data_IF_035421125078
#
_entry.id   IF_035421125078
#
_cell.length_a   1.000
_cell.length_b   1.000
_cell.length_c   1.000
_cell.angle_alpha   90.00
_cell.angle_beta   90.00
_cell.angle_gamma   90.00
#
_symmetry.space_group_name_H-M   'P 1'
#
loop_
_entity.id
_entity.type
_entity.pdbx_description
1 polymer ?
#
# COMPACT_ATOMS: atom_id res chain seq x y z
N UNK A 1 -12.77 -22.93 12.60
CA UNK A 1 -13.06 -22.20 11.80
C UNK A 1 -12.92 -21.44 10.05
N UNK A 2 -13.56 -20.98 9.48
CA UNK A 2 -13.46 -21.17 8.37
C UNK A 2 -13.58 -19.07 7.51
N UNK A 3 -12.65 -18.52 7.34
CA UNK A 3 -12.64 -17.78 6.47
C UNK A 3 -12.94 -17.52 5.26
N UNK A 4 -14.24 -17.37 4.72
CA UNK A 4 -14.54 -17.75 3.05
C UNK A 4 -13.78 -16.36 2.45
N UNK A 5 -13.75 -16.31 1.35
CA UNK A 5 -13.55 -15.08 0.31
C UNK A 5 -14.81 -14.31 0.37
N UNK A 6 -14.76 -12.78 0.37
CA UNK A 6 -15.54 -12.01 0.06
C UNK A 6 -15.60 -11.41 -1.27
N UNK A 7 -16.86 -10.30 -1.67
CA UNK A 7 -16.35 -9.43 -2.71
C UNK A 7 -15.58 -8.53 -2.47
N UNK A 8 -14.39 -7.78 -2.72
CA UNK A 8 -13.40 -6.79 -3.32
C UNK A 8 -13.42 -5.79 -2.16
N UNK A 9 -14.98 -5.57 -2.57
CA UNK A 9 -15.29 -3.73 -2.16
C UNK A 9 -15.28 -3.90 -0.74
N UNK A 10 -15.48 -5.48 0.18
CA UNK A 10 -15.62 -5.69 1.41
C UNK A 10 -14.75 -6.04 2.53
N UNK A 11 -13.34 -5.08 1.87
CA UNK A 11 -12.32 -5.38 2.28
C UNK A 11 -11.77 -3.85 2.78
N UNK A 12 -11.55 -3.69 4.00
CA UNK A 12 -10.96 -2.32 4.25
C UNK A 12 -9.40 -2.58 4.46
N UNK A 13 -8.17 -1.52 3.79
CA UNK A 13 -6.81 -1.49 3.74
C UNK A 13 -6.66 -0.49 5.46
N UNK A 14 -5.47 -1.31 5.51
CA UNK A 14 -4.89 -0.73 6.84
C UNK A 14 -3.33 0.06 5.79
N UNK A 15 -2.78 0.59 6.13
CA UNK A 15 -1.23 1.33 5.58
C UNK A 15 -0.40 2.20 6.35
N UNK A 16 0.48 1.82 6.46
CA UNK A 16 1.44 2.47 7.18
C UNK A 16 2.73 3.28 5.94
N UNK A 17 2.74 3.10 5.25
CA UNK A 17 3.59 3.60 3.67
C UNK A 17 4.22 2.79 3.58
N UNK A 18 4.54 1.81 3.97
CA UNK A 18 5.64 0.52 3.73
C UNK A 18 5.23 -0.81 3.81
N UNK A 19 4.16 -0.87 3.85
CA UNK A 19 3.25 -2.32 3.68
C UNK A 19 1.61 -1.97 4.45
N UNK A 20 0.85 -2.88 3.73
CA UNK A 20 -0.60 -2.52 3.82
C UNK A 20 -0.95 -4.27 4.12
N UNK A 21 -2.52 -4.22 5.29
CA UNK A 21 -3.47 -5.35 5.59
C UNK A 21 -4.59 -4.76 4.85
N UNK A 22 -5.02 -6.44 4.50
CA UNK A 22 -6.82 -5.86 3.55
C UNK A 22 -7.73 -7.04 4.89
N UNK A 23 -8.24 -6.02 5.46
CA UNK A 23 -9.38 -6.47 7.15
C UNK A 23 -10.90 -6.88 6.35
N UNK A 24 -10.91 -8.26 6.49
CA UNK A 24 -12.29 -8.96 5.63
C UNK A 24 -13.44 -8.79 6.81
N UNK A 25 -14.87 -8.66 6.30
CA UNK A 25 -15.78 -8.95 7.54
C UNK A 25 -16.22 -8.97 8.54
N UNK A 26 -14.84 -10.43 8.83
CA UNK A 26 -14.73 -11.29 10.06
C UNK A 26 -14.02 -10.86 10.97
N UNK A 27 -13.30 -10.12 10.50
CA UNK A 27 -12.28 -9.35 11.21
C UNK A 27 -10.85 -10.26 11.28
N UNK A 28 -10.69 -10.33 9.64
CA UNK A 28 -9.59 -11.47 9.36
C UNK A 28 -8.56 -10.54 8.64
N UNK A 29 -7.69 -10.68 9.09
CA UNK A 29 -6.41 -10.14 7.76
C UNK A 29 -6.21 -11.09 7.27
N UNK A 30 -6.82 -11.03 6.20
CA UNK A 30 -7.00 -11.98 4.47
C UNK A 30 -5.99 -11.81 3.73
N UNK A 31 -4.80 -10.41 3.74
CA UNK A 31 -3.73 -9.99 2.65
C UNK A 31 -3.02 -8.96 4.00
N UNK A 32 -1.16 -9.80 3.78
CA UNK A 32 -0.38 -8.27 4.30
C UNK A 32 0.88 -9.48 3.90
N UNK A 33 1.76 -8.43 3.49
CA UNK A 33 2.97 -8.32 3.06
C UNK A 33 3.69 -8.11 3.99
N UNK A 34 4.81 -8.68 4.12
CA UNK A 34 5.82 -8.06 5.34
C UNK A 34 7.60 -8.49 5.41
N UNK A 35 8.26 -7.64 5.19
CA UNK A 35 8.02 -6.16 5.55
C UNK A 35 7.86 -4.78 5.33
N UNK A 36 7.76 -5.30 3.76
CA UNK A 36 7.66 -4.37 2.50
C UNK A 36 6.13 -4.57 1.83
N UNK A 37 5.68 -3.75 1.02
CA UNK A 37 4.98 -3.91 -0.19
C UNK A 37 5.32 -5.26 -0.98
N UNK A 38 6.73 -5.30 -1.50
CA UNK A 38 7.08 -6.10 -2.68
C UNK A 38 7.86 -7.40 -1.70
N UNK A 39 7.30 -7.76 -0.35
CA UNK A 39 7.52 -8.52 0.36
C UNK A 39 6.95 -9.54 0.00
N UNK A 40 7.13 -11.39 0.38
CA UNK A 40 6.17 -12.36 0.45
C UNK A 40 5.03 -12.13 1.55
N UNK A 41 3.93 -12.82 1.33
CA UNK A 41 2.63 -12.22 2.13
C UNK A 41 2.90 -13.36 3.67
N UNK A 42 2.76 -13.01 4.66
CA UNK A 42 2.61 -13.70 5.68
C UNK A 42 0.88 -13.88 6.14
N UNK A 43 -0.10 -13.14 5.14
CA UNK A 43 -1.24 -13.55 5.84
C UNK A 43 -1.59 -13.64 4.09
N UNK A 44 -2.46 -14.46 3.41
CA UNK A 44 -2.43 -14.92 2.17
C UNK A 44 -3.75 -15.37 1.65
N UNK A 45 -5.19 -15.52 2.47
CA UNK A 45 -6.10 -16.09 2.23
C UNK A 45 -6.83 -15.39 1.16
N UNK A 46 -6.83 -14.25 0.67
CA UNK A 46 -7.07 -13.84 -0.21
C UNK A 46 -6.60 -14.30 -1.35
N UNK A 47 -5.69 -14.99 -1.82
CA UNK A 47 -5.30 -15.56 -2.97
C UNK A 47 -5.16 -16.79 -3.01
N UNK A 48 -5.94 -17.64 -1.65
CA UNK A 48 -5.98 -18.94 -1.75
C UNK A 48 -4.83 -20.08 -0.85
N UNK A 49 -3.67 -19.07 -0.48
CA UNK A 49 -3.01 -19.28 0.42
C UNK A 49 -3.30 -19.76 1.72
N UNK A 50 -2.14 -19.67 2.50
CA UNK A 50 -2.50 -19.82 4.15
C UNK A 50 -2.15 -18.68 5.00
N UNK A 51 -2.31 -18.65 6.20
CA UNK A 51 -1.79 -17.75 7.10
C UNK A 51 -2.92 -16.74 7.07
N UNK A 52 -3.45 -16.61 8.32
CA UNK A 52 -4.83 -15.54 8.72
C UNK A 52 -5.04 -15.27 10.33
N UNK A 53 -5.17 -13.80 10.94
CA UNK A 53 -5.35 -13.11 12.08
C UNK A 53 -6.48 -12.55 11.84
N UNK A 54 -7.53 -13.03 12.66
CA UNK A 54 -8.89 -12.63 13.20
C UNK A 54 -9.04 -12.22 14.45
N UNK A 55 -10.36 -11.57 14.58
CA UNK A 55 -10.55 -10.81 16.00
C UNK A 55 -12.24 -10.98 15.45
N UNK A 56 -12.99 -12.10 15.57
CA UNK A 56 -14.32 -12.07 15.57
C UNK A 56 -15.48 -12.20 16.91
N UNK A 57 -16.53 -11.81 16.39
CA UNK A 57 -17.49 -12.24 17.64
C UNK A 57 -17.62 -13.85 18.06
N UNK A 58 -17.80 -13.69 19.02
CA UNK A 58 -17.94 -14.95 19.80
C UNK A 58 -18.90 -16.32 19.31
N UNK A 59 -19.80 -14.99 19.60
CA UNK A 59 -21.27 -15.58 18.40
C UNK A 59 -21.51 -15.85 17.13
N UNK A 60 -21.70 -16.99 16.59
CA UNK A 60 -21.62 -17.12 15.03
C UNK A 60 -22.39 -15.99 14.12
N UNK A 61 -23.61 -15.53 14.70
CA UNK A 61 -24.63 -15.03 13.64
C UNK A 61 -24.25 -13.49 14.57
N UNK A 62 -23.95 -12.57 13.12
CA UNK A 62 -23.63 -11.09 13.32
C UNK A 62 -23.77 -10.68 12.34
N UNK A 63 -24.32 -8.90 12.41
CA UNK A 63 -24.54 -8.21 11.05
C UNK A 63 -22.56 -7.47 11.10
N UNK A 64 -22.44 -6.89 9.99
CA UNK A 64 -20.92 -6.71 10.16
C UNK A 64 -21.13 -5.31 9.33
N UNK A 65 -20.50 -4.40 9.83
CA UNK A 65 -20.09 -2.89 8.66
C UNK A 65 -18.74 -2.70 9.43
N UNK A 66 -18.33 -1.46 9.27
CA UNK A 66 -17.33 -0.83 9.60
C UNK A 66 -17.23 1.14 8.56
N UNK A 67 -16.55 1.14 9.31
CA UNK A 67 -15.81 3.04 8.78
C UNK A 67 -14.25 2.94 9.08
N UNK A 68 -14.02 4.54 8.46
CA UNK A 68 -12.41 5.05 8.70
C UNK A 68 -12.67 5.64 9.35
N UNK A 69 -11.48 6.12 10.47
CA UNK A 69 -11.32 7.46 11.34
C UNK A 69 -11.51 8.38 10.31
N UNK A 70 -11.63 9.63 10.17
CA UNK A 70 -11.61 11.01 9.68
C UNK A 70 -9.86 10.98 8.92
N UNK A 71 -10.24 10.97 8.01
CA UNK A 71 -8.74 11.21 7.26
C UNK A 71 -7.48 10.43 7.58
N UNK A 72 -7.49 9.20 8.21
CA UNK A 72 -6.74 7.96 8.60
C UNK A 72 -6.95 6.73 7.55
N UNK A 73 -6.07 5.87 7.99
CA UNK A 73 -5.99 4.25 7.33
C UNK A 73 -6.22 3.48 8.98
N UNK A 74 -7.20 4.21 9.64
CA UNK A 74 -7.83 3.31 11.01
C UNK A 74 -8.63 3.44 10.93
N UNK A 75 -9.06 1.64 10.50
CA UNK A 75 -10.76 0.96 10.27
C UNK A 75 -11.51 0.58 12.02
N UNK A 76 -12.01 0.78 11.95
CA UNK A 76 -13.37 0.13 12.89
C UNK A 76 -13.82 -0.62 12.09
N UNK A 77 -13.69 -2.12 12.56
CA UNK A 77 -14.77 -2.81 12.52
C UNK A 77 -15.77 -3.28 12.92
N UNK A 78 -16.86 -3.19 13.36
CA UNK A 78 -18.58 -3.03 13.91
C UNK A 78 -19.04 -4.70 13.39
N UNK A 79 -19.49 -5.14 14.86
CA UNK A 79 -20.25 -6.09 14.71
C UNK A 79 -21.36 -6.11 15.72
N UNK A 80 -22.66 -6.39 15.08
CA UNK A 80 -24.28 -6.28 15.78
C UNK A 80 -24.63 -8.07 16.10
N UNK A 81 -24.19 -8.20 16.97
CA UNK A 81 -25.02 -9.62 17.30
C UNK A 81 -26.09 -9.56 17.97
N UNK A 82 -26.79 -10.58 18.49
CA UNK A 82 -27.98 -10.44 19.14
C UNK A 82 -28.41 -10.27 20.56
N UNK A 83 -27.34 -9.99 21.11
CA UNK A 83 -26.93 -9.59 22.64
C UNK A 83 -26.27 -8.34 22.92
N UNK A 84 -25.22 -7.81 22.04
CA UNK A 84 -24.16 -6.89 22.14
C UNK A 84 -23.54 -6.17 20.59
N UNK A 85 -23.21 -5.22 21.01
CA UNK A 85 -22.35 -4.18 19.60
C UNK A 85 -21.20 -4.34 19.96
N UNK A 86 -20.26 -4.95 19.31
CA UNK A 86 -18.98 -4.98 19.36
C UNK A 86 -17.99 -4.06 18.37
N UNK A 87 -16.97 -3.63 18.89
CA UNK A 87 -15.66 -2.49 17.71
C UNK A 87 -14.79 -3.08 18.11
N UNK A 88 -13.93 -3.11 16.61
CA UNK A 88 -12.41 -3.67 16.90
C UNK A 88 -11.91 -2.54 15.89
N UNK A 89 -11.22 -1.46 16.52
CA UNK A 89 -10.32 -0.11 16.06
C UNK A 89 -8.86 -1.42 15.44
N UNK A 90 -8.35 -0.78 13.90
CA UNK A 90 -7.35 -1.87 13.66
C UNK A 90 -6.36 -0.68 13.24
N UNK A 91 -5.24 -0.63 12.84
CA UNK A 91 -4.31 0.61 12.34
C UNK A 91 -2.61 -0.38 12.16
N UNK A 92 -2.10 -0.52 11.01
CA UNK A 92 -0.71 -0.59 11.05
C UNK A 92 -0.34 1.04 11.74
N UNK A 93 1.07 0.80 12.78
CA UNK A 93 0.94 1.96 13.25
C UNK A 93 1.96 2.63 12.39
N UNK A 94 1.73 3.82 12.72
CA UNK A 94 2.53 5.20 11.83
C UNK A 94 3.58 6.38 12.86
N UNK A 95 4.62 6.31 12.22
CA UNK A 95 5.12 6.44 11.16
C UNK A 95 5.38 4.71 10.77
N UNK A 96 5.62 4.39 9.64
CA UNK A 96 5.97 2.83 9.39
C UNK A 96 6.95 2.52 9.50
N UNK A 97 8.18 1.52 9.94
CA UNK A 97 9.17 1.40 10.10
C UNK A 97 9.56 0.76 8.65
N UNK A 98 10.46 0.68 7.95
CA UNK A 98 10.51 -0.28 6.40
C UNK A 98 11.10 -1.46 7.09
N UNK A 99 11.73 -1.98 8.22
CA UNK A 99 11.87 -3.16 8.86
C UNK A 99 11.24 -4.31 9.95
N UNK A 100 10.17 -2.90 10.38
CA UNK A 100 9.05 -3.62 11.52
C UNK A 100 7.80 -3.21 11.37
N UNK A 101 6.75 -4.19 10.53
CA UNK A 101 5.07 -4.08 10.86
C UNK A 101 5.17 -3.94 12.58
N UNK A 102 4.02 -2.79 12.43
CA UNK A 102 3.55 -2.99 14.07
C UNK A 102 1.82 -3.08 13.92
N UNK A 103 1.12 -4.36 13.71
CA UNK A 103 -0.42 -4.30 13.96
C UNK A 103 -1.30 -3.84 15.10
N UNK A 104 -1.78 -2.80 15.24
CA UNK A 104 -2.90 -2.69 16.15
C UNK A 104 -3.73 -3.30 16.11
N UNK A 105 -4.43 -3.83 17.28
CA UNK A 105 -5.95 -3.81 17.28
C UNK A 105 -6.43 -4.00 18.49
N UNK A 106 -7.65 -2.98 18.87
CA UNK A 106 -8.11 -2.50 19.91
C UNK A 106 -9.38 -3.22 20.37
N UNK A 107 -10.01 -3.99 20.75
CA UNK A 107 -11.21 -4.47 21.23
C UNK A 107 -12.25 -3.72 22.08
N UNK A 108 -13.26 -3.13 21.59
CA UNK A 108 -14.26 -2.16 22.30
C UNK A 108 -15.50 -3.13 22.38
N UNK A 109 -15.60 -3.14 23.95
CA UNK A 109 -17.28 -3.22 24.35
C UNK A 109 -18.26 -2.46 24.23
N UNK A 110 -18.74 -2.23 23.48
CA UNK A 110 -19.65 -0.97 22.98
C UNK A 110 -20.82 -1.04 24.10
N UNK A 111 -21.63 -2.11 24.08
CA UNK A 111 -22.99 -1.83 24.23
C UNK A 111 -22.54 -3.57 25.51
N UNK A 112 -22.37 -3.16 26.65
CA UNK A 112 -21.89 -4.40 27.58
C UNK A 112 -20.69 -5.49 27.92
N UNK A 113 -20.39 -6.42 29.01
CA UNK A 113 -19.68 -7.12 28.46
C UNK A 113 -19.76 -7.83 26.89
N UNK A 114 -18.52 -7.73 26.69
CA UNK A 114 -18.36 -8.63 24.90
C UNK A 114 -17.06 -9.93 24.72
N UNK A 115 -17.51 -10.65 24.34
CA UNK A 115 -16.89 -12.28 23.88
C UNK A 115 -16.43 -12.35 22.50
N UNK A 116 -14.75 -11.99 22.34
CA UNK A 116 -14.70 -12.42 21.09
C UNK A 116 -13.52 -13.48 20.86
N UNK A 117 -13.46 -14.08 19.79
CA UNK A 117 -12.64 -15.42 18.96
C UNK A 117 -11.59 -14.55 18.36
N UNK A 118 -10.07 -14.99 18.86
CA UNK A 118 -9.26 -14.77 18.42
C UNK A 118 -8.30 -16.05 17.60
N UNK A 119 -7.79 -15.67 16.62
CA UNK A 119 -7.32 -17.09 15.45
C UNK A 119 -6.37 -16.39 14.89
N UNK A 120 -4.93 -16.96 15.34
CA UNK A 120 -3.70 -16.22 15.14
C UNK A 120 -3.10 -18.05 14.28
N UNK A 121 -2.76 -17.53 13.02
CA UNK A 121 -2.19 -18.74 12.03
C UNK A 121 -0.83 -17.83 11.11
N UNK A 122 0.02 -17.36 11.63
CA UNK A 122 1.39 -16.97 10.46
C UNK A 122 1.89 -17.54 9.60
N UNK A 123 1.94 -17.16 8.12
CA UNK A 123 2.44 -18.33 7.11
C UNK A 123 3.30 -17.22 6.66
N UNK A 124 4.77 -16.81 6.35
CA UNK A 124 5.21 -16.38 5.66
C UNK A 124 5.81 -17.43 4.55
N UNK A 125 6.02 -16.54 3.16
CA UNK A 125 6.38 -17.28 2.17
C UNK A 125 5.47 -17.61 1.27
N UNK A 126 3.38 -16.77 1.25
CA UNK A 126 2.89 -17.22 0.69
C UNK A 126 2.51 -18.64 1.31
N UNK A 127 2.57 -18.66 2.81
CA UNK A 127 2.14 -19.79 3.17
C UNK A 127 3.06 -21.43 3.36
N UNK A 128 4.00 -21.15 2.99
CA UNK A 128 5.30 -22.01 2.62
C UNK A 128 5.71 -21.61 4.56
N UNK A 129 6.16 -20.87 5.23
CA UNK A 129 6.69 -21.19 6.49
C UNK A 129 5.69 -21.20 7.51
N UNK A 130 5.72 -21.98 8.73
CA UNK A 130 5.20 -21.86 9.81
C UNK A 130 5.86 -21.30 10.77
N UNK A 131 4.98 -20.72 12.28
CA UNK A 131 6.26 -20.56 13.02
C UNK A 131 7.05 -21.90 13.67
N UNK A 132 8.19 -21.21 14.23
CA UNK A 132 9.14 -22.23 14.92
C UNK A 132 9.39 -21.44 16.04
N UNK A 133 10.39 -22.31 16.78
CA UNK A 133 10.98 -22.03 18.02
C UNK A 133 10.00 -20.44 19.03
N UNK A 134 8.39 -20.87 19.00
CA UNK A 134 7.42 -20.25 19.39
C UNK A 134 7.76 -20.49 21.39
N UNK A 135 7.65 -19.47 21.90
CA UNK A 135 8.10 -19.45 23.05
C UNK A 135 6.74 -17.99 23.74
N UNK A 136 6.34 -18.15 24.79
CA UNK A 136 5.19 -17.40 25.78
C UNK A 136 6.02 -17.13 26.70
N UNK A 137 6.06 -15.93 27.64
CA UNK A 137 6.67 -15.06 28.29
C UNK A 137 5.97 -14.28 28.95
N UNK A 138 5.50 -14.09 30.51
CA UNK A 138 4.48 -12.75 30.89
C UNK A 138 3.61 -12.20 29.63
N UNK A 139 3.14 -12.94 28.80
CA UNK A 139 2.06 -12.33 28.05
C UNK A 139 2.14 -12.16 26.65
N UNK A 140 3.53 -12.78 26.42
CA UNK A 140 3.82 -12.19 25.09
C UNK A 140 4.56 -13.55 24.49
N UNK A 141 3.59 -13.70 23.31
CA UNK A 141 4.12 -14.80 22.49
C UNK A 141 5.27 -14.32 21.39
N UNK A 142 6.64 -15.22 21.54
CA UNK A 142 7.21 -15.07 19.82
C UNK A 142 7.97 -16.32 19.00
N UNK A 143 8.14 -16.21 18.10
CA UNK A 143 8.34 -16.91 17.27
C UNK A 143 9.21 -16.60 15.96
N UNK A 144 9.72 -17.54 15.23
CA UNK A 144 10.56 -17.59 14.22
C UNK A 144 9.33 -17.87 12.54
N UNK A 145 8.84 -17.42 11.52
CA UNK A 145 8.57 -17.58 10.40
C UNK A 145 9.05 -17.57 9.41
N UNK A 146 9.93 -18.32 8.99
CA UNK A 146 10.85 -18.17 7.51
C UNK A 146 11.79 -17.39 7.98
N UNK A 147 11.98 -15.96 7.44
CA UNK A 147 12.60 -15.02 7.15
C UNK A 147 12.55 -14.30 8.49
N UNK A 148 11.05 -14.28 8.87
CA UNK A 148 10.70 -12.99 9.91
C UNK A 148 10.18 -13.69 11.08
N UNK A 149 10.73 -12.35 11.82
CA UNK A 149 10.66 -12.26 13.62
C UNK A 149 9.39 -11.99 14.02
N UNK A 150 8.62 -13.02 14.67
CA UNK A 150 7.34 -11.98 14.83
C UNK A 150 7.28 -12.05 16.62
N UNK A 151 6.16 -11.10 16.84
CA UNK A 151 5.86 -11.21 18.95
C UNK A 151 4.78 -10.38 18.71
N UNK A 152 3.88 -11.00 19.52
CA UNK A 152 2.75 -10.73 19.85
C UNK A 152 2.35 -10.35 20.94
N UNK A 153 1.61 -9.37 21.14
CA UNK A 153 1.40 -9.16 22.92
C UNK A 153 -0.21 -9.33 23.29
N UNK A 154 -0.74 -9.27 24.20
CA UNK A 154 -2.10 -8.85 24.90
C UNK A 154 -2.37 -9.84 24.71
N UNK A 155 -1.87 -11.39 24.26
CA UNK A 155 -2.52 -12.51 24.08
C UNK A 155 -2.94 -13.64 25.85
N UNK A 156 -4.33 -13.75 25.60
CA UNK A 156 -4.80 -14.09 26.91
C UNK A 156 -4.07 -16.16 27.44
N UNK A 157 -3.62 -15.41 28.86
CA UNK A 157 -3.23 -16.83 29.20
C UNK A 157 -3.56 -18.23 28.84
N UNK A 158 -4.86 -17.81 28.75
CA UNK A 158 -6.23 -19.04 28.05
C UNK A 158 -6.08 -20.12 26.47
N UNK A 159 -4.72 -18.95 26.10
CA UNK A 159 -4.97 -19.36 24.97
C UNK A 159 -4.19 -20.66 24.22
N UNK A 160 -4.50 -21.13 23.57
CA UNK A 160 -4.20 -23.03 23.04
C UNK A 160 -4.08 -22.86 21.75
N UNK A 161 -2.87 -23.61 21.38
CA UNK A 161 -2.58 -24.30 20.06
C UNK A 161 -4.06 -25.04 19.76
N UNK A 162 -4.50 -25.37 18.38
CA UNK A 162 -5.17 -25.92 18.06
C UNK A 162 -5.47 -26.44 16.24
N UNK A 163 -4.82 -27.75 15.98
CA UNK A 163 -4.29 -27.71 14.29
C UNK A 163 -3.13 -26.76 14.25
N UNK A 164 -3.01 -25.90 13.52
CA UNK A 164 -2.01 -25.22 12.99
C UNK A 164 -2.01 -23.50 13.88
N UNK A 165 -3.03 -23.25 14.43
CA UNK A 165 -3.27 -21.68 14.78
C UNK A 165 -3.44 -21.83 16.42
N UNK A 166 -3.17 -20.78 17.03
CA UNK A 166 -3.43 -20.21 18.27
C UNK A 166 -4.85 -19.80 18.09
N UNK A 167 -5.46 -20.04 19.11
CA UNK A 167 -6.80 -20.06 19.43
C UNK A 167 -7.11 -19.30 20.83
N UNK A 168 -8.09 -18.13 21.00
CA UNK A 168 -8.28 -17.97 22.37
C UNK A 168 -9.50 -17.24 22.62
N UNK A 169 -10.33 -17.06 23.36
CA UNK A 169 -11.65 -15.91 24.04
C UNK A 169 -10.58 -14.63 24.52
N UNK A 170 -11.61 -13.78 24.18
CA UNK A 170 -11.07 -12.85 25.52
C UNK A 170 -12.33 -12.12 25.56
N UNK A 171 -12.77 -12.13 27.00
CA UNK A 171 -13.82 -11.16 27.52
C UNK A 171 -13.30 -9.68 27.70
N UNK A 172 -14.25 -9.08 27.34
CA UNK A 172 -13.74 -7.25 27.54
C UNK A 172 -14.81 -7.30 28.29
N UNK A 173 -14.41 -6.54 29.47
CA UNK A 173 -16.11 -5.64 30.53
C UNK A 173 -16.40 -4.61 29.70
N UNK A 174 -18.09 -4.62 30.22
CA UNK A 174 -18.18 -3.21 29.45
C UNK A 174 -17.31 -1.96 29.73
N UNK A 175 -17.86 -0.84 29.28
CA UNK A 175 -16.66 0.42 29.25
C UNK A 175 -15.22 0.42 29.38
N UNK A 176 -14.73 -1.13 28.71
CA UNK A 176 -13.36 -0.95 28.71
C UNK A 176 -12.99 -2.12 27.09
N UNK A 177 -11.47 -1.92 27.41
CA UNK A 177 -10.57 -2.32 26.42
C UNK A 177 -9.88 -3.39 26.26
N UNK A 178 -9.50 -4.16 25.12
CA UNK A 178 -8.26 -5.21 25.10
C UNK A 178 -7.39 -4.97 24.03
N UNK A 179 -6.18 -4.85 23.73
CA UNK A 179 -5.38 -4.46 23.39
C UNK A 179 -4.85 -5.83 22.77
N UNK A 180 -4.91 -6.37 21.17
CA UNK A 180 -3.44 -7.11 20.89
C UNK A 180 -2.66 -6.10 19.97
N UNK A 181 -1.14 -6.57 19.98
CA UNK A 181 -0.35 -6.10 19.44
C UNK A 181 0.59 -6.59 18.72
N UNK A 182 0.49 -6.77 17.59
CA UNK A 182 1.60 -7.81 16.99
C UNK A 182 2.51 -6.96 15.86
N UNK A 183 3.73 -7.25 16.48
CA UNK A 183 5.22 -7.20 15.40
C UNK A 183 5.49 -8.40 14.61
N UNK A 184 6.45 -7.53 13.29
CA UNK A 184 6.80 -8.63 12.20
C UNK A 184 7.79 -7.81 11.77
N UNK A 185 8.77 -8.36 11.69
CA UNK A 185 10.39 -8.22 11.43
C UNK A 185 11.22 -8.78 10.53
N UNK A 186 11.49 -8.43 9.91
CA UNK A 186 13.17 -9.05 8.97
C UNK A 186 14.14 -9.35 10.12
N UNK A 187 14.36 -8.65 10.91
CA UNK A 187 15.44 -8.53 11.91
C UNK A 187 14.77 -8.71 12.99
N UNK A 188 15.59 -9.44 13.59
CA UNK A 188 15.61 -9.55 15.31
C UNK A 188 14.90 -8.64 16.18
N UNK A 189 13.67 -8.97 16.69
CA UNK A 189 12.82 -7.87 17.86
C UNK A 189 13.76 -7.41 18.77
N UNK A 190 14.53 -6.96 19.27
CA UNK A 190 15.31 -6.58 20.45
C UNK A 190 13.82 -5.39 21.45
N UNK A 191 14.59 -5.45 22.51
CA UNK A 191 14.05 -4.81 23.57
C UNK A 191 12.39 -5.11 23.96
N UNK A 192 11.66 -4.21 24.47
CA UNK A 192 10.26 -4.60 24.81
C UNK A 192 9.59 -4.35 24.08
N UNK A 193 8.60 -5.66 24.00
CA UNK A 193 7.07 -5.26 22.94
C UNK A 193 6.80 -3.93 23.03
N UNK A 194 6.01 -3.36 21.77
CA UNK A 194 5.65 -2.16 21.57
C UNK A 194 3.99 -1.72 22.98
N UNK A 195 4.65 -0.81 23.60
CA UNK A 195 3.22 -0.49 24.44
C UNK A 195 2.37 0.15 23.29
N UNK A 196 0.93 -0.30 23.64
CA UNK A 196 -0.14 -0.22 22.65
C UNK A 196 -0.76 1.20 23.09
N UNK A 197 -0.77 1.80 24.24
CA UNK A 197 -1.52 3.16 24.14
C UNK A 197 -0.46 4.58 23.59
N UNK A 198 0.77 4.16 23.97
CA UNK A 198 1.71 4.74 23.34
C UNK A 198 1.76 4.70 21.55
N UNK A 199 1.76 3.54 21.06
CA UNK A 199 1.25 3.28 19.59
C UNK A 199 0.21 3.93 18.81
N UNK A 200 -1.04 3.85 19.45
CA UNK A 200 -2.28 4.20 19.16
C UNK A 200 -2.09 6.13 19.39
N UNK A 201 -1.19 6.27 20.42
CA UNK A 201 -1.58 7.79 20.30
C UNK A 201 0.00 8.23 19.20
N UNK A 202 1.04 7.46 18.94
CA UNK A 202 1.78 8.12 17.88
C UNK A 202 0.87 7.94 16.62
N UNK A 203 0.43 6.92 16.80
CA UNK A 203 -0.31 6.45 15.17
C UNK A 203 -1.18 7.42 14.75
N UNK A 204 -2.32 8.17 15.82
CA UNK A 204 -2.96 9.35 15.59
C UNK A 204 -2.22 10.45 15.04
N UNK A 205 -1.49 11.22 16.01
CA UNK A 205 -0.90 12.20 16.05
C UNK A 205 -0.22 12.02 14.12
N UNK A 206 0.76 10.71 14.21
CA UNK A 206 1.10 10.99 12.78
C UNK A 206 0.16 10.72 11.28
N UNK A 207 -1.25 10.29 11.74
CA UNK A 207 -2.23 10.98 10.60
C UNK A 207 -2.71 11.92 10.43
N UNK A 208 -2.79 12.95 11.98
CA UNK A 208 -3.30 14.34 12.01
C UNK A 208 -2.19 15.03 11.16
N UNK A 209 -0.76 14.75 11.07
CA UNK A 209 0.55 15.63 11.08
C UNK A 209 0.42 15.06 9.21
N UNK A 210 -0.09 13.82 8.77
CA UNK A 210 0.17 13.72 7.38
C UNK A 210 -0.69 14.04 6.26
N UNK A 211 -2.02 13.96 7.00
CA UNK A 211 -3.31 14.77 6.09
C UNK A 211 -3.60 15.88 5.93
N UNK A 212 -3.55 16.60 5.07
CA UNK A 212 -3.98 18.40 5.21
C UNK A 212 -5.26 18.03 5.17
N UNK A 213 -6.17 19.13 5.85
CA UNK A 213 -7.31 19.26 5.51
C UNK A 213 -8.42 19.63 4.39
N UNK A 214 -7.42 20.08 3.30
CA UNK A 214 -7.71 20.13 1.51
C UNK A 214 -9.14 21.37 1.70
N UNK A 215 -9.11 22.18 2.32
CA UNK A 215 -10.47 23.35 2.47
C UNK A 215 -10.80 23.72 0.63
N UNK A 216 -11.93 23.54 0.53
CA UNK A 216 -12.32 24.23 -0.81
C UNK A 216 -12.63 22.97 -2.41
N UNK A 217 -12.71 21.45 -1.57
CA UNK A 217 -12.47 20.59 -2.66
C UNK A 217 -14.58 20.15 -2.80
N UNK A 218 -15.17 20.08 -3.34
CA UNK A 218 -16.23 19.64 -3.86
C UNK A 218 -17.02 18.74 -2.55
N UNK A 219 -15.96 17.62 -2.23
CA UNK A 219 -16.23 16.73 -1.47
C UNK A 219 -14.78 16.50 -0.84
N UNK A 220 -14.46 17.24 0.62
CA UNK A 220 -12.90 17.70 1.93
C UNK A 220 -12.95 15.97 2.27
N UNK A 221 -14.42 15.39 2.62
CA UNK A 221 -14.03 14.20 3.17
C UNK A 221 -13.33 13.06 2.27
N UNK A 222 -13.99 12.81 1.03
CA UNK A 222 -13.33 11.78 0.11
C UNK A 222 -12.21 12.27 -0.31
N UNK A 223 -11.74 13.55 -0.85
CA UNK A 223 -10.18 14.05 -1.16
C UNK A 223 -9.04 13.75 0.32
N UNK A 224 -9.61 14.09 1.92
CA UNK A 224 -8.97 13.99 2.65
C UNK A 224 -9.21 12.11 2.74
N UNK A 225 -9.65 11.26 2.56
CA UNK A 225 -9.40 9.86 2.45
C UNK A 225 -8.65 9.57 1.59
N UNK A 226 -9.07 10.05 0.57
CA UNK A 226 -7.96 9.60 -0.78
C UNK A 226 -6.84 10.11 -0.76
N UNK A 227 -6.42 11.21 -0.08
CA UNK A 227 -4.78 11.92 0.38
C UNK A 227 -4.82 10.30 1.39
N UNK A 228 -5.52 10.19 2.02
CA UNK A 228 -4.44 9.22 3.76
C UNK A 228 -4.43 7.80 2.67
N UNK A 229 -5.26 7.36 1.64
CA UNK A 229 -5.16 6.13 0.65
C UNK A 229 -3.41 6.46 -0.18
N UNK A 230 -3.28 7.19 -0.79
CA UNK A 230 -2.51 7.55 -1.27
C UNK A 230 -1.39 7.90 -0.19
N UNK A 231 -1.20 8.70 0.99
CA UNK A 231 -0.32 8.38 2.06
C UNK A 231 0.39 7.15 2.46
N UNK A 232 -0.76 6.33 2.48
CA UNK A 232 -0.66 5.17 3.15
C UNK A 232 -0.26 3.97 1.92
N UNK A 233 -0.05 4.09 0.67
CA UNK A 233 0.41 3.75 0.11
C UNK A 233 1.85 3.88 -0.76
N UNK A 234 2.72 5.22 -0.13
CA UNK A 234 3.54 5.97 -0.21
C UNK A 234 4.48 5.49 0.89
N UNK A 235 5.77 4.64 0.14
CA UNK A 235 6.45 4.54 1.50
C UNK A 235 7.76 5.70 1.91
N UNK A 236 8.70 5.48 2.86
CA UNK A 236 9.64 6.47 3.53
C UNK A 236 10.47 6.75 1.79
N UNK A 237 11.04 5.58 1.23
CA UNK A 237 11.55 6.35 -0.01
C UNK A 237 11.00 7.11 -1.71
N UNK A 238 9.90 7.26 -0.72
CA UNK A 238 8.84 8.40 -1.87
C UNK A 238 7.98 7.59 -2.82
N UNK A 239 7.97 5.79 -3.57
CA UNK A 239 7.77 5.44 -4.16
C UNK A 239 6.17 4.76 -4.09
N UNK A 240 5.17 4.95 -4.40
CA UNK A 240 3.87 5.22 -4.20
C UNK A 240 3.80 3.71 -4.75
N UNK A 241 3.18 2.64 -3.88
CA UNK A 241 2.63 1.32 -4.94
C UNK A 241 1.23 1.56 -5.26
N UNK A 242 1.06 1.00 -6.80
CA UNK A 242 -0.05 1.28 -7.64
C UNK A 242 -1.15 0.70 -6.97
N UNK A 243 -1.20 -0.61 -5.86
CA UNK A 243 -2.12 -1.23 -4.98
C UNK A 243 -1.16 -2.10 -3.99
N UNK A 244 -2.53 -2.02 -3.07
CA UNK A 244 -2.30 -3.38 -1.91
C UNK A 244 -1.63 -4.46 -2.17
N UNK A 245 -1.90 -5.47 -3.28
CA UNK A 245 -2.00 -6.26 -3.66
C UNK A 245 -1.80 -7.18 -4.89
N UNK A 246 -1.95 -8.17 -5.28
CA UNK A 246 -1.38 -9.17 -6.35
C UNK A 246 -2.15 -9.94 -6.62
N UNK A 247 -2.31 -10.33 -8.29
CA UNK A 247 -2.79 -11.48 -8.71
C UNK A 247 -4.49 -11.07 -8.53
N UNK A 248 -5.22 -10.07 -8.33
CA UNK A 248 -6.81 -9.63 -8.18
C UNK A 248 -6.77 -9.51 -9.71
N UNK A 249 -8.01 -10.30 -9.98
CA UNK A 249 -8.69 -10.11 -11.77
C UNK A 249 -8.80 -8.86 -11.99
N UNK A 250 -8.53 -7.89 -13.06
CA UNK A 250 -9.03 -6.97 -13.70
C UNK A 250 -10.39 -7.14 -14.37
N UNK A 251 -10.52 -8.76 -14.71
CA UNK A 251 -11.63 -9.29 -15.68
C UNK A 251 -11.76 -10.63 -15.03
N UNK A 252 -12.69 -11.10 -14.52
CA UNK A 252 -12.91 -13.04 -14.02
C UNK A 252 -12.77 -13.34 -15.70
N UNK A 253 -12.14 -14.43 -15.20
CA UNK A 253 -11.75 -15.78 -16.47
C UNK A 253 -11.05 -15.43 -17.48
N UNK A 254 -10.63 -13.70 -17.41
CA UNK A 254 -9.71 -13.29 -19.07
C UNK A 254 -8.11 -13.98 -19.11
N UNK A 255 -7.72 -13.97 -17.56
CA UNK A 255 -6.14 -13.97 -17.26
C UNK A 255 -5.55 -13.06 -16.87
N UNK A 256 -5.89 -11.73 -16.78
CA UNK A 256 -5.49 -10.19 -16.76
C UNK A 256 -5.69 -9.97 -15.20
N UNK A 257 -4.32 -10.58 -14.38
CA UNK A 257 -4.13 -10.32 -13.27
C UNK A 257 -2.70 -10.08 -13.19
N UNK A 258 -2.29 -9.00 -12.31
CA UNK A 258 -0.55 -8.46 -12.36
C UNK A 258 -0.46 -8.45 -11.00
N UNK A 259 0.89 -8.69 -10.60
CA UNK A 259 1.54 -7.80 -9.35
C UNK A 259 1.40 -6.27 -9.86
N UNK A 260 0.90 -5.61 -8.81
CA UNK A 260 0.56 -4.03 -8.41
C UNK A 260 1.31 -3.56 -7.46
N UNK A 261 1.93 -4.25 -6.55
CA UNK A 261 2.89 -3.59 -5.57
C UNK A 261 4.12 -2.60 -5.90
N UNK A 262 4.13 -2.68 -6.88
CA UNK A 262 5.14 -1.76 -7.18
C UNK A 262 5.07 -0.28 -7.49
N UNK A 263 5.96 0.37 -7.82
CA UNK A 263 5.72 2.19 -7.71
C UNK A 263 5.45 2.61 -9.86
N UNK A 264 4.85 2.75 -9.96
CA UNK A 264 4.53 2.93 -11.70
C UNK A 264 4.64 4.67 -12.01
N UNK A 265 5.47 5.11 -12.41
CA UNK A 265 6.21 6.65 -12.72
C UNK A 265 4.88 6.75 -12.95
N UNK A 266 3.88 6.61 -14.24
CA UNK A 266 2.96 7.28 -14.17
C UNK A 266 1.90 7.41 -12.82
N UNK A 267 1.58 6.58 -12.52
CA UNK A 267 0.72 6.58 -11.25
C UNK A 267 1.05 7.94 -10.30
N UNK A 268 2.66 7.63 -10.01
CA UNK A 268 3.08 8.42 -9.33
C UNK A 268 3.28 9.78 -9.72
N UNK A 269 3.14 9.93 -11.47
CA UNK A 269 3.06 11.28 -11.59
C UNK A 269 1.69 11.54 -11.59
N UNK A 270 0.65 11.01 -12.12
CA UNK A 270 -0.42 11.70 -11.65
C UNK A 270 -1.22 11.52 -10.54
N UNK A 271 -0.60 10.83 -8.92
CA UNK A 271 -0.95 11.13 -7.52
C UNK A 271 -0.26 12.41 -7.31
N UNK A 272 0.83 12.66 -8.08
CA UNK A 272 1.46 13.91 -7.27
C UNK A 272 0.81 15.26 -8.29
N UNK A 273 0.30 15.26 -9.83
CA UNK A 273 -0.16 16.20 -9.99
C UNK A 273 -1.55 16.52 -9.82
N UNK A 274 -2.36 15.22 -8.85
CA UNK A 274 -3.34 15.28 -8.42
C UNK A 274 -3.37 16.01 -6.76
N UNK A 275 -2.27 16.10 -6.12
CA UNK A 275 -2.07 16.76 -4.43
C UNK A 275 -1.30 17.69 -5.08
N UNK A 276 -0.56 18.46 -6.29
CA UNK A 276 -0.78 20.30 -6.89
C UNK A 276 -1.93 20.56 -6.88
N UNK A 277 -2.56 20.15 -7.44
CA UNK A 277 -3.88 20.51 -7.64
C UNK A 277 -4.79 21.27 -6.91
N UNK A 278 -4.22 20.80 -5.28
CA UNK A 278 -5.21 21.08 -3.82
C UNK A 278 -4.25 22.00 -3.05
N UNK A 279 -2.54 21.60 -3.49
CA UNK A 279 -1.59 22.53 -3.12
C UNK A 279 0.28 21.77 -3.11
N UNK A 280 0.71 22.49 -2.38
CA UNK A 280 2.21 22.06 -2.20
C UNK A 280 2.48 21.44 -0.95
N UNK A 281 1.27 19.77 -1.11
CA UNK A 281 1.49 18.99 0.50
C UNK A 281 3.01 18.14 -0.02
N UNK A 282 3.05 17.53 0.89
CA UNK A 282 4.38 16.54 1.54
C UNK A 282 4.41 15.36 -0.07
N UNK A 283 3.07 15.03 -0.23
CA UNK A 283 3.08 13.48 -1.53
C UNK A 283 3.77 14.31 -2.33
N UNK A 284 3.17 15.65 -2.85
CA UNK A 284 3.88 16.32 -4.01
C UNK A 284 5.93 15.89 -4.46
N UNK A 285 6.29 16.28 -2.78
CA UNK A 285 7.88 15.97 -2.93
C UNK A 285 8.38 15.00 -2.97
N UNK A 286 7.18 13.95 -2.61
CA UNK A 286 7.86 12.77 -2.40
C UNK A 286 7.33 11.82 -4.16
N UNK A 287 6.80 12.39 -4.78
CA UNK A 287 6.50 11.95 -5.90
C UNK A 287 7.32 12.55 -6.63
N UNK A 288 7.80 13.96 -6.78
CA UNK A 288 9.09 14.49 -7.51
C UNK A 288 9.76 14.33 -7.19
N UNK A 289 10.54 13.75 -6.04
CA UNK A 289 11.84 12.85 -5.31
C UNK A 289 12.06 11.83 -6.00
N UNK A 290 11.04 10.70 -6.35
CA UNK A 290 10.88 9.34 -6.46
C UNK A 290 11.11 9.47 -8.62
N UNK A 291 10.49 10.15 -9.05
CA UNK A 291 10.48 10.32 -10.85
C UNK A 291 12.00 10.95 -10.46
N UNK A 292 12.30 11.79 -10.39
CA UNK A 292 13.48 12.72 -10.32
C UNK A 292 14.48 11.74 -10.39
N UNK A 293 14.61 11.12 -9.48
CA UNK A 293 16.04 10.17 -9.05
C UNK A 293 16.04 8.75 -9.99
N UNK A 294 14.97 8.23 -10.35
CA UNK A 294 14.51 7.62 -11.53
C UNK A 294 14.83 7.91 -13.00
N UNK A 295 14.51 9.17 -13.21
CA UNK A 295 15.00 10.17 -14.26
C UNK A 295 16.74 10.02 -14.61
N UNK A 296 17.12 10.59 -13.25
CA UNK A 296 18.48 11.07 -13.27
C UNK A 296 19.27 9.80 -13.59
N UNK A 297 18.81 8.25 -12.86
CA UNK A 297 20.01 7.37 -12.97
C UNK A 297 19.47 6.78 -14.26
N UNK A 298 18.51 6.35 -15.07
CA UNK A 298 17.63 5.71 -15.92
C UNK A 298 17.83 6.31 -17.22
N UNK A 299 18.05 7.97 -17.29
CA UNK A 299 17.88 8.77 -18.52
C UNK A 299 16.74 8.03 -19.21
N UNK A 300 17.12 7.84 -21.36
CA UNK A 300 15.90 6.96 -22.06
C UNK A 300 15.82 5.49 -21.85
N UNK A 301 16.75 5.20 -21.00
CA UNK A 301 15.89 3.88 -20.52
C UNK A 301 15.46 3.34 -19.13
N UNK A 302 14.75 4.43 -18.70
CA UNK A 302 13.51 4.89 -17.68
C UNK A 302 12.56 3.30 -18.10
N UNK A 303 12.12 2.98 -17.17
CA UNK A 303 10.96 1.48 -16.81
C UNK A 303 9.95 1.82 -16.47
N UNK A 304 9.13 1.78 -16.82
CA UNK A 304 7.73 2.12 -16.37
C UNK A 304 7.52 1.91 -14.93
N UNK A 305 7.93 0.76 -13.79
CA UNK A 305 7.73 0.79 -12.60
C UNK A 305 8.73 0.32 -12.31
N UNK A 306 9.19 0.38 -10.83
CA UNK A 306 10.30 0.27 -9.81
C UNK A 306 10.10 -0.42 -8.85
N UNK A 307 10.34 -0.79 -7.54
CA UNK A 307 10.30 -1.62 -6.53
C UNK A 307 9.73 0.32 -6.06
N UNK A 308 9.58 -0.34 -5.02
CA UNK A 308 8.45 1.44 -3.62
C UNK A 308 10.07 1.87 -3.55
N UNK A 309 11.19 1.15 -2.88
CA UNK A 309 12.32 1.72 -3.02
C UNK A 309 13.60 2.26 -3.73
N UNK A 310 12.71 2.12 -5.58
CA UNK A 310 12.96 2.46 -6.49
C UNK A 310 14.23 1.54 -7.52
N UNK A 311 14.33 0.32 -6.58
CA UNK A 311 14.73 -1.01 -7.42
C UNK A 311 14.28 -1.57 -8.39
N UNK A 312 14.97 -2.60 -9.11
CA UNK A 312 14.43 -3.09 -10.66
C UNK A 312 13.04 -4.40 -9.61
N UNK A 313 11.93 -4.02 -10.57
CA UNK A 313 10.52 -4.98 -10.60
C UNK A 313 11.01 -6.31 -11.30
N UNK A 314 10.88 -7.23 -9.75
CA UNK A 314 11.06 -8.65 -10.30
C UNK A 314 10.98 -9.20 -11.39
N UNK A 315 10.86 -10.05 -12.36
CA UNK A 315 10.11 -11.04 -13.10
C UNK A 315 8.61 -11.81 -12.67
N UNK A 316 8.12 -11.77 -13.56
CA UNK A 316 6.93 -12.25 -13.19
C UNK A 316 7.02 -13.92 -13.29
N UNK A 317 6.69 -14.70 -11.71
CA UNK A 317 6.15 -16.14 -11.78
C UNK A 317 5.27 -16.66 -11.18
N UNK A 318 4.84 -17.60 -11.35
CA UNK A 318 3.36 -17.72 -10.98
C UNK A 318 3.43 -19.06 -9.71
N UNK A 319 2.96 -18.47 -8.99
CA UNK A 319 2.82 -19.23 -7.45
C UNK A 319 1.54 -20.64 -7.75
N UNK A 320 2.17 -21.41 -6.71
CA UNK A 320 1.32 -23.16 -6.47
C UNK A 320 0.06 -22.66 -5.57
N UNK A 321 -0.59 -21.64 -6.17
CA UNK A 321 -1.84 -21.15 -5.14
C UNK A 321 -3.06 -21.19 -6.18
N UNK A 322 -4.27 -21.61 -5.60
CA UNK A 322 -5.41 -21.03 -5.92
C UNK A 322 -5.98 -20.27 -7.04
N UNK A 323 -5.31 -18.79 -6.46
CA UNK A 323 -5.53 -17.19 -7.14
C UNK A 323 -7.09 -17.08 -5.69
N UNK A 324 -7.45 -15.72 -6.37
CA UNK A 324 -8.76 -15.12 -5.94
C UNK A 324 -9.68 -15.61 -7.12
N UNK A 325 -10.39 -16.40 -6.64
CA UNK A 325 -11.74 -16.33 -7.94
C UNK A 325 -11.39 -15.80 -9.50
N UNK A 326 -11.09 -16.62 -10.40
CA UNK A 326 -11.31 -15.78 -11.57
C UNK A 326 -9.65 -15.85 -12.42
N UNK A 327 -8.79 -16.02 -11.14
CA UNK A 327 -7.54 -15.33 -11.70
C UNK A 327 -6.19 -16.29 -10.61
N UNK A 328 -5.22 -16.37 -11.71
CA UNK A 328 -4.30 -17.44 -11.09
C UNK A 328 -2.67 -16.50 -10.17
N UNK A 329 -2.56 -16.73 -9.10
CA UNK A 329 -1.46 -16.25 -8.66
C UNK A 329 -0.45 -16.11 -8.89
N UNK A 330 0.19 -15.25 -9.31
CA UNK A 330 1.58 -14.27 -9.85
C UNK A 330 2.22 -13.25 -8.75
N UNK A 331 4.00 -13.07 -8.97
CA UNK A 331 4.53 -12.25 -8.52
C UNK A 331 5.29 -11.79 -9.35
N UNK A 332 5.35 -10.48 -9.24
CA UNK A 332 6.64 -10.15 -10.17
C UNK A 332 5.72 -9.71 -11.46
N UNK A 333 6.36 -9.13 -12.29
CA UNK A 333 5.70 -8.28 -13.46
C UNK A 333 6.73 -7.84 -14.17
N UNK A 334 6.25 -8.29 -15.85
CA UNK A 334 6.99 -8.26 -17.04
C UNK A 334 7.27 -7.01 -17.28
N UNK A 335 6.76 -5.81 -16.80
CA UNK A 335 6.71 -4.28 -16.89
C UNK A 335 7.85 -3.72 -16.63
N UNK A 336 8.88 -4.49 -15.91
CA UNK A 336 10.69 -4.45 -16.31
C UNK A 336 11.35 -4.60 -17.49
N UNK A 337 10.33 -5.28 -18.74
CA UNK A 337 10.89 -5.60 -19.73
C UNK A 337 10.57 -4.11 -20.84
N UNK A 338 9.77 -3.65 -20.61
CA UNK A 338 8.96 -2.84 -21.14
C UNK A 338 9.03 -1.43 -22.01
N UNK A 339 9.18 -0.33 -22.98
CA UNK A 339 9.27 0.72 -22.66
C UNK A 339 8.01 1.49 -23.16
N UNK A 340 8.10 2.61 -22.49
CA UNK A 340 6.83 3.22 -21.96
C UNK A 340 7.00 5.08 -22.54
N UNK A 341 6.68 5.30 -23.48
CA UNK A 341 7.05 6.94 -24.04
C UNK A 341 6.11 8.13 -23.32
N UNK A 342 5.39 7.65 -22.67
CA UNK A 342 4.43 8.74 -22.06
C UNK A 342 4.96 8.68 -20.68
N UNK A 343 5.63 7.99 -20.03
CA UNK A 343 6.39 8.16 -19.08
C UNK A 343 7.18 9.81 -18.87
N UNK A 344 7.84 9.36 -19.72
CA UNK A 344 8.75 11.07 -20.13
C UNK A 344 7.50 12.71 -20.20
N UNK A 345 6.22 12.35 -20.82
CA UNK A 345 5.54 13.33 -20.61
C UNK A 345 4.69 12.91 -19.36
N UNK A 346 4.42 12.30 -18.46
CA UNK A 346 3.66 12.15 -17.76
C UNK A 346 4.91 13.10 -16.54
N UNK A 347 6.01 12.86 -16.84
CA UNK A 347 7.44 12.75 -15.65
C UNK A 347 7.65 14.93 -16.05
N UNK A 348 7.42 14.86 -17.14
CA UNK A 348 7.28 16.77 -17.63
C UNK A 348 6.03 17.36 -17.04
N UNK A 349 4.82 16.93 -17.13
CA UNK A 349 4.15 17.26 -16.50
C UNK A 349 3.90 17.15 -14.54
N UNK A 350 4.41 16.36 -14.07
CA UNK A 350 4.21 16.43 -12.41
C UNK A 350 5.59 17.48 -12.32
N UNK A 351 6.76 17.68 -12.56
CA UNK A 351 7.71 18.64 -12.67
C UNK A 351 6.91 19.93 -12.66
N UNK A 352 6.26 20.05 -14.02
CA UNK A 352 6.00 21.62 -14.64
C UNK A 352 4.50 22.18 -13.27
N UNK A 353 3.73 21.11 -13.02
CA UNK A 353 2.93 20.98 -11.57
C UNK A 353 3.64 21.54 -10.62
N UNK A 354 5.03 20.99 -10.05
CA UNK A 354 5.58 21.21 -8.98
C UNK A 354 6.29 22.18 -9.16
N UNK A 355 6.66 22.76 -10.12
CA UNK A 355 7.41 24.36 -10.74
C UNK A 355 6.47 25.46 -10.29
N UNK A 356 5.03 25.16 -10.45
CA UNK A 356 4.14 26.09 -10.03
C UNK A 356 3.86 26.56 -8.67
N UNK A 357 4.48 25.72 -8.28
CA UNK A 357 4.23 25.67 -6.39
C UNK A 357 5.67 26.21 -6.23
N UNK A 358 7.03 26.36 -6.58
CA UNK A 358 8.44 26.51 -6.07
C UNK A 358 9.05 25.37 -5.34
N UNK A 359 8.56 24.32 -5.95
CA UNK A 359 9.04 22.91 -5.26
C UNK A 359 9.91 21.90 -5.94
N UNK A 360 10.58 22.93 -7.45
CA UNK A 360 11.94 22.22 -7.96
C UNK A 360 13.22 23.21 -7.42
N UNK A 361 14.44 22.01 -7.53
CA UNK A 361 15.78 22.44 -7.37
C UNK A 361 16.35 22.34 -8.22
N UNK A 362 17.93 22.10 -8.57
CA UNK A 362 18.69 22.34 -9.63
C UNK A 362 18.68 20.95 -10.13
N UNK A 363 18.43 19.77 -9.36
CA UNK A 363 18.82 18.19 -9.69
C UNK A 363 17.14 17.52 -10.23
N UNK A 364 16.22 18.56 -10.01
CA UNK A 364 14.56 18.17 -10.30
C UNK A 364 14.81 19.15 -12.10
N UNK A 365 15.56 20.03 -12.25
CA UNK A 365 15.34 21.12 -13.63
C UNK A 365 16.16 19.93 -14.78
N UNK A 366 17.43 19.28 -14.01
CA UNK A 366 18.22 18.62 -14.66
C UNK A 366 17.32 17.34 -15.13
N UNK A 367 16.70 16.72 -14.08
CA UNK A 367 15.69 15.97 -14.65
C UNK A 367 14.96 16.04 -15.84
N UNK A 368 14.35 17.40 -16.09
CA UNK A 368 13.20 18.13 -17.29
C UNK A 368 13.98 17.94 -17.92
N UNK A 369 15.35 18.45 -18.35
CA UNK A 369 16.45 18.38 -19.37
C UNK A 369 16.58 16.78 -19.62
N UNK A 370 16.59 15.96 -19.31
CA UNK A 370 17.11 14.71 -19.11
C UNK A 370 15.64 13.53 -20.06
N UNK A 371 14.86 13.95 -19.51
CA UNK A 371 12.86 13.82 -20.10
C UNK A 371 12.78 14.44 -20.90
N UNK A 372 13.51 15.56 -21.47
CA UNK A 372 13.21 16.26 -22.59
C UNK A 372 13.92 15.63 -23.94
N UNK A 373 15.16 15.52 -23.12
CA UNK A 373 16.41 14.76 -24.11
C UNK A 373 15.39 13.34 -24.49
N UNK A 374 15.15 12.54 -23.78
CA UNK A 374 14.85 11.06 -23.90
C UNK A 374 13.68 11.28 -24.95
N UNK A 375 12.79 11.80 -24.86
CA UNK A 375 11.83 12.07 -25.68
C UNK A 375 12.29 12.55 -26.74
N UNK A 376 13.20 13.33 -27.11
CA UNK A 376 13.79 13.48 -28.84
C UNK A 376 14.56 12.53 -29.04
N UNK A 377 15.20 11.76 -28.50
CA UNK A 377 15.86 10.15 -28.94
C UNK A 377 14.66 9.29 -29.37
N UNK A 378 13.80 9.16 -28.19
CA UNK A 378 13.04 7.97 -28.21
C UNK A 378 11.64 8.07 -29.10
N UNK A 379 11.50 9.40 -29.14
CA UNK A 379 9.45 9.64 -29.59
C UNK A 379 9.21 8.50 -30.93
N UNK A 380 10.03 8.42 -32.00
CA UNK A 380 9.79 7.66 -33.32
C UNK A 380 10.04 6.06 -33.13
N UNK A 381 10.44 5.57 -31.32
CA UNK A 381 10.40 3.96 -31.19
C UNK A 381 8.78 3.42 -31.29
N UNK A 382 8.49 2.06 -30.89
CA UNK A 382 7.52 1.66 -30.75
C UNK A 382 7.40 1.56 -29.12
N UNK A 383 6.17 1.51 -28.52
CA UNK A 383 6.26 1.24 -26.86
C UNK A 383 5.33 0.44 -26.46
N UNK A 384 4.91 0.21 -25.45
CA UNK A 384 3.73 -0.52 -25.00
C UNK A 384 2.70 -0.06 -25.23
N UNK A 385 3.01 1.48 -24.96
CA UNK A 385 1.59 2.23 -24.66
C UNK A 385 0.92 2.28 -22.89
N UNK A 386 0.09 2.84 -22.67
CA UNK A 386 -0.44 3.11 -21.51
C UNK A 386 -1.54 1.60 -20.81
N UNK A 387 -1.88 0.94 -21.54
CA UNK A 387 -2.58 -0.34 -21.83
C UNK A 387 -1.68 -1.61 -21.62
N UNK A 388 -0.73 -1.24 -22.11
CA UNK A 388 0.72 -2.48 -22.04
C UNK A 388 0.10 -4.03 -23.37
N UNK A 389 -0.50 -3.32 -24.59
CA UNK A 389 -1.31 -4.32 -25.12
C UNK A 389 -0.41 -4.39 -26.26
N UNK A 390 1.07 -3.81 -26.78
CA UNK A 390 2.20 -4.59 -27.62
C UNK A 390 2.91 -3.47 -28.07
N UNK A 391 4.26 -3.47 -28.62
CA UNK A 391 4.86 -2.44 -29.20
C UNK A 391 4.26 -2.09 -30.16
N UNK A 392 3.99 -0.58 -30.21
CA UNK A 392 2.98 0.23 -31.07
C UNK A 392 3.38 1.60 -31.36
N UNK A 393 3.49 2.63 -32.01
CA UNK A 393 3.58 3.87 -32.11
C UNK A 393 2.42 4.37 -31.70
N UNK A 394 1.82 4.72 -30.10
CA UNK A 394 0.58 4.89 -29.49
C UNK A 394 0.27 6.31 -29.62
N UNK A 395 -1.06 6.85 -30.43
CA UNK A 395 -1.26 8.26 -30.12
C UNK A 395 -1.21 8.85 -28.77
N UNK A 396 -2.10 7.96 -27.95
CA UNK A 396 -1.23 8.45 -26.29
C UNK A 396 -0.24 9.05 -26.10
N UNK A 397 0.67 8.14 -26.14
CA UNK A 397 2.12 8.11 -25.77
C UNK A 397 2.96 9.51 -26.53
N UNK A 398 2.56 9.94 -27.18
CA UNK A 398 3.07 11.11 -28.15
C UNK A 398 2.45 12.18 -27.40
N UNK A 399 0.73 12.07 -27.91
CA UNK A 399 0.38 13.31 -27.49
C UNK A 399 0.47 13.43 -25.43
N UNK A 400 1.14 12.63 -24.69
CA UNK A 400 1.73 12.55 -23.46
C UNK A 400 2.84 13.57 -23.73
N UNK A 401 3.76 13.03 -24.40
CA UNK A 401 4.47 14.15 -24.48
C UNK A 401 5.29 15.19 -24.76
N UNK A 402 3.75 15.35 -25.97
CA UNK A 402 3.25 17.21 -26.49
C UNK A 402 3.33 17.92 -25.52
N UNK A 403 2.10 17.07 -24.44
CA UNK A 403 1.54 17.87 -23.09
C UNK A 403 2.72 18.08 -22.47
N UNK A 404 3.37 17.10 -22.03
CA UNK A 404 4.58 17.15 -21.19
C UNK A 404 5.75 18.53 -21.52
N UNK A 405 5.97 18.66 -22.58
CA UNK A 405 6.64 19.41 -23.57
C UNK A 405 5.98 21.00 -22.98
N UNK A 406 4.65 20.78 -23.49
CA UNK A 406 3.72 22.23 -23.50
C UNK A 406 4.22 22.77 -22.08
N UNK A 407 3.42 21.91 -21.56
CA UNK A 407 3.50 21.97 -19.48
C UNK A 407 5.35 22.32 -19.19
N UNK A 408 6.29 21.61 -19.17
CA UNK A 408 7.17 22.30 -19.09
C UNK A 408 8.02 23.32 -19.89
N UNK A 409 7.89 23.38 -20.92
CA UNK A 409 7.86 25.33 -21.83
C UNK A 409 7.60 26.44 -21.21
N UNK A 410 5.88 26.25 -20.78
CA UNK A 410 5.34 26.94 -19.95
C UNK A 410 5.90 27.57 -18.22
N UNK A 411 6.78 26.88 -17.90
CA UNK A 411 7.58 26.89 -16.30
C UNK A 411 8.72 27.26 -16.58
N UNK A 412 9.08 27.12 -17.79
CA UNK A 412 10.99 27.03 -17.82
C UNK A 412 11.75 28.71 -17.51
N UNK A 413 13.13 27.95 -17.08
CA UNK A 413 13.75 29.38 -17.21
C UNK A 413 13.91 30.22 -18.50
N UNK A 414 14.46 31.08 -18.51
CA UNK A 414 14.65 31.99 -19.88
C UNK A 414 15.31 31.87 -20.58
N UNK A 415 14.66 31.50 -21.41
CA UNK A 415 16.10 31.01 -22.63
C UNK A 415 15.55 29.02 -23.19
N UNK A 416 14.90 28.49 -22.66
CA UNK A 416 14.40 26.91 -22.90
C UNK A 416 12.63 26.87 -23.83
N UNK A 417 11.91 27.38 -22.63
CA UNK A 417 10.37 27.49 -22.99
C UNK A 417 10.07 27.55 -24.33
N UNK A 418 10.95 28.30 -25.67
CA UNK A 418 10.31 28.20 -26.76
C UNK A 418 11.01 26.87 -27.42
N UNK A 419 12.17 26.74 -27.44
CA UNK A 419 12.63 25.61 -27.75
C UNK A 419 12.24 23.82 -27.60
N UNK A 420 11.12 23.82 -26.33
CA UNK A 420 10.34 23.01 -25.97
C UNK A 420 9.21 22.74 -26.36
N UNK A 421 8.87 24.43 -26.65
CA UNK A 421 7.16 24.67 -27.21
C UNK A 421 7.60 23.71 -28.80
N UNK A 422 8.68 24.45 -29.34
CA UNK A 422 9.05 24.34 -31.04
C UNK A 422 8.99 22.78 -31.26
N UNK A 423 9.48 21.90 -29.86
CA UNK A 423 9.85 20.49 -30.54
C UNK A 423 8.57 19.47 -30.22
N UNK A 424 7.25 20.02 -29.18
CA UNK A 424 6.24 19.59 -28.96
C UNK A 424 5.20 20.03 -30.22
N UNK A 425 5.79 20.90 -31.19
CA UNK A 425 4.83 21.48 -31.81
C UNK A 425 4.90 20.50 -33.41
N UNK A 426 6.19 19.97 -33.19
CA UNK A 426 6.78 19.09 -34.83
C UNK A 426 6.86 17.50 -34.38
N UNK A 427 6.00 17.14 -32.93
CA UNK A 427 6.06 15.81 -32.41
C UNK A 427 4.67 15.53 -32.84
#
# INVERSE_FOLDING_TARGET
MEFPLHVLSEYALLADGERGILVGPRGDFAWMCAPRWDSDAVFSTLIGGAGVYAVTPAEPSFVWGGYYEPGTLIWRSRWVTTAQEIECREALSMPGDPHTAVALRRILAIDGDTQVRVFFDPRAGFGQYRPRQDARRNGVWTARCGPLYLRWSGIPAAARRRGDGLHAVITVPADSHHDLVLEISGRPLMGRPADPDLAWSATETAWEQAVPQLPGTIADRDARHAYAVMRGLTSSGGGMAAAATMSLPERAEEGRNYDYRYAWIRDQCFAGQAVAAAGPYPLLDSAVGFVTERILADGPQLKPAYTVSGGPVPDERRLHLPGYPGSSAKVGNWVNKQFQLDAFGETLMLLAAAARHDRLDRDHWRAVEVAVAAIRERHRDPDAGIWELGEHRWAHSRLACVAGLRAAAAVAPAGQGAAWSGFADAL
#
